data_IF_558624884200
#
_entry.id   IF_558624884200
#
_cell.length_a   1.000
_cell.length_b   1.000
_cell.length_c   1.000
_cell.angle_alpha   90.00
_cell.angle_beta   90.00
_cell.angle_gamma   90.00
#
_symmetry.space_group_name_H-M   'P 1'
#
loop_
_entity.id
_entity.type
_entity.pdbx_description
1 polymer ?
#
# COMPACT_ATOMS: atom_id res chain seq x y z
N UNK A 1 13.14 1.74 10.89
CA UNK A 1 13.61 3.11 9.94
C UNK A 1 12.23 3.07 9.06
N UNK A 2 11.78 4.06 8.95
CA UNK A 2 10.96 4.46 8.12
C UNK A 2 10.91 4.13 6.60
N UNK A 3 10.43 4.10 5.47
CA UNK A 3 10.71 3.56 4.18
C UNK A 3 10.40 4.85 3.15
N UNK A 4 11.68 5.35 1.77
CA UNK A 4 11.29 6.22 0.80
C UNK A 4 9.75 6.07 0.78
N UNK A 5 8.80 5.39 0.47
CA UNK A 5 7.42 5.56 0.75
C UNK A 5 6.54 5.95 1.90
N UNK A 6 7.26 5.78 2.66
CA UNK A 6 6.21 6.30 3.79
C UNK A 6 6.48 7.49 4.64
N UNK A 7 8.00 8.38 3.76
CA UNK A 7 7.97 9.48 4.04
C UNK A 7 7.54 10.75 3.21
N UNK A 8 7.50 9.88 1.54
CA UNK A 8 6.71 10.64 0.43
C UNK A 8 5.25 10.61 0.54
N UNK A 9 5.04 10.06 1.31
CA UNK A 9 3.26 9.67 1.50
C UNK A 9 3.09 11.10 2.58
N UNK A 10 3.81 10.77 3.57
CA UNK A 10 3.65 12.05 4.87
C UNK A 10 3.65 13.08 4.13
N UNK A 11 4.62 13.60 3.36
CA UNK A 11 4.94 15.16 2.55
C UNK A 11 3.84 15.20 1.87
N UNK A 12 2.69 13.90 1.37
CA UNK A 12 1.69 13.90 0.13
C UNK A 12 0.69 14.92 0.60
N UNK A 13 0.58 14.23 2.33
CA UNK A 13 -0.44 14.35 3.28
C UNK A 13 -0.33 15.79 3.77
N UNK A 14 1.05 16.02 4.17
CA UNK A 14 0.88 17.96 4.67
C UNK A 14 0.18 18.52 3.25
N UNK A 15 0.43 18.19 1.90
CA UNK A 15 0.18 19.00 1.00
C UNK A 15 -1.31 18.99 0.70
N UNK A 16 -1.92 17.75 1.18
CA UNK A 16 -3.72 17.81 1.24
C UNK A 16 -4.77 18.22 2.71
N UNK A 17 -3.66 18.40 3.83
CA UNK A 17 -4.12 19.00 4.65
C UNK A 17 -4.52 20.59 4.60
N UNK A 18 -5.24 20.65 5.36
CA UNK A 18 -6.45 22.13 4.97
C UNK A 18 -5.97 22.80 6.08
N UNK A 19 -5.25 22.59 7.30
CA UNK A 19 -4.51 22.89 8.41
C UNK A 19 -3.80 23.14 8.23
N UNK A 20 -2.52 22.93 7.08
CA UNK A 20 -1.44 23.49 7.00
C UNK A 20 -0.90 24.05 6.71
N UNK A 21 -0.05 24.98 6.80
CA UNK A 21 0.26 26.70 6.29
C UNK A 21 1.30 26.28 5.03
N UNK A 22 1.04 27.33 3.98
CA UNK A 22 1.50 27.47 2.79
C UNK A 22 2.66 26.99 2.94
N UNK A 23 3.40 27.82 3.89
CA UNK A 23 4.95 27.25 3.59
C UNK A 23 5.36 25.72 4.12
N UNK A 24 4.24 25.11 4.94
CA UNK A 24 4.73 23.63 5.02
C UNK A 24 4.32 23.19 4.02
N UNK A 25 3.41 23.61 3.14
CA UNK A 25 3.11 22.69 1.83
C UNK A 25 4.20 22.95 1.04
N UNK A 26 4.51 24.30 0.86
CA UNK A 26 5.55 24.23 -0.12
C UNK A 26 6.75 24.28 0.27
N UNK A 27 7.89 23.55 1.69
CA UNK A 27 8.25 23.12 1.84
C UNK A 27 8.34 21.25 1.32
N UNK A 28 6.87 20.79 1.67
CA UNK A 28 6.70 19.25 1.61
C UNK A 28 6.87 19.15 -0.42
N UNK A 29 6.69 20.12 -0.70
CA UNK A 29 6.08 19.75 -2.36
C UNK A 29 7.94 20.00 -2.86
N UNK A 30 8.71 20.68 -2.00
CA UNK A 30 10.20 20.89 -3.04
C UNK A 30 10.90 19.43 -2.29
N UNK A 31 10.60 19.22 -1.08
CA UNK A 31 11.25 17.74 -0.54
C UNK A 31 10.82 16.66 -1.82
N UNK A 32 9.44 16.66 -1.91
CA UNK A 32 9.04 15.48 -3.00
C UNK A 32 9.62 15.77 -4.45
N UNK A 33 9.33 16.94 -4.49
CA UNK A 33 9.94 17.07 -6.05
C UNK A 33 12.05 16.47 -6.27
N UNK A 34 12.28 17.22 -5.06
CA UNK A 34 14.35 17.28 -4.89
C UNK A 34 14.15 15.65 -4.80
N UNK A 35 13.84 14.92 -3.73
CA UNK A 35 13.91 13.74 -2.62
C UNK A 35 13.44 12.69 -3.24
N UNK A 36 12.18 13.00 -4.00
CA UNK A 36 11.17 11.77 -4.05
C UNK A 36 10.50 11.06 -5.46
N UNK A 37 10.86 12.05 -6.69
CA UNK A 37 10.82 12.25 -7.74
C UNK A 37 9.39 12.44 -7.68
N UNK A 38 9.13 13.62 -7.52
CA UNK A 38 7.73 14.15 -7.29
C UNK A 38 6.57 13.31 -6.31
N UNK A 39 7.20 12.23 -5.67
CA UNK A 39 6.18 11.57 -4.87
C UNK A 39 5.95 10.09 -5.58
N UNK A 40 6.84 10.27 -6.79
CA UNK A 40 6.83 8.51 -7.59
C UNK A 40 7.99 7.72 -6.71
N UNK A 41 7.74 7.68 -5.57
CA UNK A 41 8.76 6.25 -4.68
C UNK A 41 8.32 4.88 -5.16
N UNK A 42 9.14 4.47 -5.35
CA UNK A 42 9.06 2.69 -5.30
C UNK A 42 8.22 2.32 -3.94
N UNK A 43 6.78 1.75 -4.01
CA UNK A 43 6.36 1.51 -2.92
C UNK A 43 6.99 0.50 -2.05
N UNK A 44 6.53 1.19 -1.09
CA UNK A 44 7.74 -0.11 -0.09
C UNK A 44 7.22 -1.68 0.32
N UNK A 45 5.63 -1.77 -0.22
CA UNK A 45 5.36 -3.06 -0.22
C UNK A 45 5.36 -3.74 -1.13
N UNK A 46 5.95 -3.36 -2.15
CA UNK A 46 6.38 -4.37 -3.45
C UNK A 46 7.13 -5.67 -3.11
N UNK A 47 7.51 -5.60 -1.63
CA UNK A 47 8.45 -6.92 -1.71
C UNK A 47 7.73 -8.08 -1.58
N UNK A 48 8.46 -9.36 -2.18
CA UNK A 48 7.40 -10.72 -2.08
C UNK A 48 6.70 -10.85 -0.91
N UNK A 49 5.12 -10.57 -0.98
CA UNK A 49 4.27 -10.91 -0.23
C UNK A 49 4.28 -11.95 0.94
N UNK A 50 4.58 -11.61 1.95
CA UNK A 50 4.75 -13.20 2.82
C UNK A 50 3.61 -14.38 2.77
N UNK A 51 3.98 -15.26 2.27
CA UNK A 51 3.76 -16.44 1.24
C UNK A 51 2.34 -16.60 2.55
N UNK A 52 2.94 -16.63 3.97
CA UNK A 52 1.63 -17.17 5.05
C UNK A 52 0.70 -16.27 4.74
N UNK A 53 0.93 -14.57 4.87
CA UNK A 53 0.20 -14.14 4.94
C UNK A 53 -1.20 -13.99 3.66
N UNK A 54 -0.68 -14.29 2.66
CA UNK A 54 -1.37 -14.50 1.21
C UNK A 54 -2.45 -15.77 1.47
N UNK A 55 -1.54 -17.45 2.15
CA UNK A 55 -2.45 -18.07 2.25
C UNK A 55 -3.63 -17.98 2.59
N UNK A 56 -3.00 -17.41 4.52
CA UNK A 56 -3.88 -16.71 5.43
C UNK A 56 -5.22 -15.98 4.53
N UNK A 57 -5.34 -15.20 3.76
CA UNK A 57 -6.13 -14.25 2.96
C UNK A 57 -7.27 -15.02 2.50
N UNK A 58 -6.39 -16.07 1.25
CA UNK A 58 -7.08 -17.18 0.57
C UNK A 58 -7.90 -18.13 1.51
N UNK A 59 -7.42 -18.82 2.17
CA UNK A 59 -8.32 -19.32 3.52
C UNK A 59 -9.24 -18.69 4.19
N UNK A 60 -9.17 -17.01 4.42
CA UNK A 60 -10.34 -16.64 4.80
C UNK A 60 -11.89 -16.25 3.87
N UNK A 61 -10.86 -16.24 2.55
CA UNK A 61 -12.14 -16.26 1.23
C UNK A 61 -13.14 -17.14 1.13
N UNK A 62 -12.11 -18.44 1.03
CA UNK A 62 -12.81 -19.97 1.55
C UNK A 62 -14.05 -19.91 2.75
N UNK A 63 -13.84 -19.27 3.70
CA UNK A 63 -13.97 -19.31 5.18
C UNK A 63 -15.58 -18.68 5.19
N UNK A 64 -15.56 -17.54 4.05
CA UNK A 64 -16.57 -16.56 3.95
C UNK A 64 -17.75 -16.53 3.37
N UNK A 65 -18.59 -16.66 4.29
CA UNK A 65 -20.50 -17.18 3.25
C UNK A 65 -20.48 -15.78 2.67
N UNK A 66 -19.94 -14.35 2.60
CA UNK A 66 -20.75 -13.46 1.77
C UNK A 66 -19.76 -13.77 0.47
N UNK A 67 -19.28 -14.15 0.32
CA UNK A 67 -18.42 -14.42 -1.01
C UNK A 67 -18.75 -15.61 -2.27
N UNK A 68 -18.42 -14.91 -3.25
CA UNK A 68 -19.13 -16.23 -4.33
C UNK A 68 -18.42 -17.42 -4.94
N UNK A 69 -18.83 -18.44 -4.86
CA UNK A 69 -18.56 -19.51 -5.24
C UNK A 69 -17.24 -19.75 -6.08
N UNK A 70 -17.25 -19.04 -7.24
CA UNK A 70 -15.98 -18.51 -8.20
C UNK A 70 -15.00 -18.08 -7.73
N UNK A 71 -15.17 -17.26 -6.82
CA UNK A 71 -14.38 -16.33 -5.80
C UNK A 71 -13.40 -17.97 -4.74
N UNK A 72 -14.05 -18.82 -4.45
CA UNK A 72 -13.99 -19.67 -3.72
C UNK A 72 -12.72 -20.98 -4.36
N UNK A 73 -13.59 -21.00 -5.40
CA UNK A 73 -12.84 -21.94 -6.43
C UNK A 73 -11.34 -21.02 -6.55
N UNK A 74 -11.32 -20.03 -7.26
CA UNK A 74 -10.04 -19.21 -7.29
C UNK A 74 -8.78 -19.37 -6.25
N UNK A 75 -9.44 -19.02 -5.25
CA UNK A 75 -8.94 -18.54 -3.86
C UNK A 75 -8.84 -20.36 -3.56
N UNK A 76 -9.20 -21.47 -3.98
CA UNK A 76 -8.68 -22.76 -3.33
C UNK A 76 -7.84 -22.97 -4.66
N UNK A 77 -7.82 -22.89 -5.80
CA UNK A 77 -6.67 -22.86 -6.55
C UNK A 77 -5.30 -22.57 -6.27
N UNK A 78 -5.26 -21.22 -6.12
CA UNK A 78 -4.80 -20.26 -5.76
C UNK A 78 -3.43 -20.77 -4.43
N UNK A 79 -4.44 -21.56 -3.52
CA UNK A 79 -3.78 -22.12 -2.31
C UNK A 79 -3.17 -23.69 -2.64
N UNK A 80 -3.51 -24.19 -3.89
CA UNK A 80 -3.26 -25.49 -3.79
C UNK A 80 -1.86 -25.03 -4.64
N UNK A 81 -1.64 -24.34 -5.51
CA UNK A 81 -0.64 -23.86 -6.28
C UNK A 81 0.37 -23.20 -5.77
N UNK A 82 0.44 -22.79 -4.24
CA UNK A 82 1.69 -21.91 -3.05
C UNK A 82 2.26 -22.87 -3.07
#
# INVERSE_FOLDING_TARGET
MPTEAQIAGGHKATLNNPNASEQAKQNSREVLDNEFNGGDVPRSGDGEKNPGNVAGGLKATLKNPNVSDEAKESAKERLDNM
#
